data_IF_061321811269
#
_entry.id   IF_061321811269
#
_cell.length_a   1.000
_cell.length_b   1.000
_cell.length_c   1.000
_cell.angle_alpha   90.00
_cell.angle_beta   90.00
_cell.angle_gamma   90.00
#
_symmetry.space_group_name_H-M   'P 1'
#
loop_
_entity.id
_entity.type
_entity.pdbx_description
1 polymer ?
#
# COMPACT_ATOMS: atom_id res chain seq x y z
N UNK A 1 24.64 -23.56 7.86
CA UNK A 1 24.04 -23.44 6.91
C UNK A 1 22.76 -23.99 6.25
N UNK A 2 22.79 -25.08 5.78
CA UNK A 2 21.50 -25.75 4.97
C UNK A 2 19.97 -25.54 6.03
N UNK A 3 20.20 -25.59 6.98
CA UNK A 3 19.08 -25.83 8.25
C UNK A 3 18.24 -24.44 8.25
N UNK A 4 19.35 -23.03 7.71
CA UNK A 4 18.59 -22.01 7.70
C UNK A 4 17.71 -21.41 6.46
N UNK A 5 18.16 -21.86 5.10
CA UNK A 5 17.64 -21.62 4.24
C UNK A 5 16.47 -22.75 3.66
N UNK A 6 16.78 -24.12 4.41
CA UNK A 6 15.20 -25.02 4.60
C UNK A 6 14.20 -24.43 5.47
N UNK A 7 14.89 -23.60 6.69
CA UNK A 7 13.56 -23.28 7.56
C UNK A 7 13.23 -21.96 7.02
N UNK A 8 13.82 -21.44 6.43
CA UNK A 8 12.99 -19.97 5.18
C UNK A 8 12.40 -20.59 4.21
N UNK A 9 12.73 -21.48 3.59
CA UNK A 9 11.66 -22.15 2.42
C UNK A 9 10.30 -22.76 2.95
N UNK A 10 10.78 -23.41 4.07
CA UNK A 10 9.10 -23.66 4.58
C UNK A 10 8.26 -22.96 5.22
N UNK A 11 8.92 -21.71 5.26
CA UNK A 11 7.67 -20.53 5.96
C UNK A 11 7.49 -19.81 4.90
N UNK A 12 8.02 -20.32 3.80
CA UNK A 12 7.36 -19.39 2.32
C UNK A 12 6.39 -20.34 1.84
N UNK A 13 6.45 -21.51 2.12
CA UNK A 13 5.71 -22.09 1.24
C UNK A 13 4.24 -22.44 2.49
N UNK A 14 4.32 -22.65 3.67
CA UNK A 14 3.79 -22.80 4.92
C UNK A 14 2.64 -21.50 4.92
N UNK A 15 2.96 -20.25 4.09
CA UNK A 15 2.24 -18.86 4.33
C UNK A 15 0.67 -19.54 3.48
N UNK A 16 0.26 -20.82 2.80
CA UNK A 16 -0.49 -20.24 2.09
C UNK A 16 -2.16 -20.77 2.60
N UNK A 17 -2.42 -20.07 3.69
CA UNK A 17 -3.55 -20.42 4.31
C UNK A 17 -4.41 -18.95 4.28
N UNK A 18 -5.12 -18.87 3.30
CA UNK A 18 -6.18 -17.60 2.45
C UNK A 18 -7.30 -17.35 3.34
N UNK A 19 -7.17 -17.31 4.45
CA UNK A 19 -7.97 -16.92 5.17
C UNK A 19 -7.57 -15.59 6.07
N UNK A 20 -6.08 -15.27 5.76
CA UNK A 20 -5.60 -14.44 6.45
C UNK A 20 -4.73 -13.06 5.78
N UNK A 21 -5.56 -13.02 4.68
CA UNK A 21 -4.88 -12.29 3.31
C UNK A 21 -5.22 -11.05 3.48
N UNK A 22 -6.31 -10.93 4.10
CA UNK A 22 -6.77 -9.16 4.23
C UNK A 22 -6.61 -8.91 5.53
N UNK A 23 -6.52 -9.20 6.68
CA UNK A 23 -5.94 -9.30 8.24
C UNK A 23 -4.78 -8.68 7.99
N UNK A 24 -3.75 -9.77 7.35
CA UNK A 24 -2.26 -9.56 7.39
C UNK A 24 -1.81 -8.29 6.57
N UNK A 25 -2.98 -7.84 5.50
CA UNK A 25 -2.70 -6.92 4.50
C UNK A 25 -2.76 -5.27 5.52
N UNK A 26 -3.67 -5.43 6.11
CA UNK A 26 -3.94 -4.18 7.30
C UNK A 26 -3.03 -4.43 8.48
N UNK A 27 -1.95 -5.21 8.63
CA UNK A 27 -1.06 -4.91 9.21
C UNK A 27 -0.10 -4.49 8.31
N UNK A 28 0.68 -4.06 7.17
CA UNK A 28 1.36 -3.09 6.53
C UNK A 28 0.69 -1.82 6.51
N UNK A 29 -0.36 -1.40 6.70
CA UNK A 29 -0.54 -0.05 7.38
C UNK A 29 -1.04 0.09 9.05
N UNK A 30 -0.45 -1.04 9.76
CA UNK A 30 -0.76 -0.44 10.84
C UNK A 30 -0.14 0.20 11.82
N UNK A 31 -0.37 0.94 12.52
CA UNK A 31 0.03 2.26 13.33
C UNK A 31 1.09 1.36 13.79
N UNK A 32 2.80 1.96 13.65
CA UNK A 32 3.65 1.02 14.07
C UNK A 32 4.72 2.68 14.94
N UNK A 33 5.81 2.35 16.09
CA UNK A 33 6.73 3.42 15.91
C UNK A 33 7.05 4.43 15.34
N UNK A 34 7.45 3.48 13.97
CA UNK A 34 7.92 4.10 12.82
C UNK A 34 7.07 5.15 11.87
N UNK A 35 6.10 4.94 12.14
CA UNK A 35 4.85 5.50 10.94
C UNK A 35 4.19 6.42 11.69
N UNK A 36 3.92 6.83 13.20
CA UNK A 36 3.28 7.86 13.79
C UNK A 36 3.08 8.53 13.37
N UNK A 37 4.45 9.01 12.85
CA UNK A 37 4.71 10.44 11.71
C UNK A 37 3.71 10.79 10.33
N UNK A 38 3.58 9.31 9.74
CA UNK A 38 2.36 9.40 8.89
C UNK A 38 1.32 9.24 8.53
N UNK A 39 0.72 9.00 9.79
CA UNK A 39 -0.59 9.02 10.91
C UNK A 39 -0.76 10.06 10.96
N UNK A 40 0.11 10.65 11.99
CA UNK A 40 0.19 12.10 12.31
C UNK A 40 -0.49 13.31 10.77
N UNK A 41 0.19 13.32 10.05
CA UNK A 41 0.43 13.96 8.16
C UNK A 41 -0.92 13.81 7.72
N UNK A 42 -1.34 12.45 7.90
CA UNK A 42 -2.27 12.05 6.62
C UNK A 42 -3.77 12.39 7.70
N UNK A 43 -3.96 12.12 9.52
CA UNK A 43 -5.15 12.89 9.96
C UNK A 43 -5.13 14.52 9.70
N UNK A 44 -3.41 15.43 9.77
CA UNK A 44 -4.35 16.26 9.97
C UNK A 44 -4.83 17.17 8.53
N UNK A 45 -4.58 16.69 7.34
CA UNK A 45 -4.69 16.45 6.06
C UNK A 45 -6.41 16.38 6.00
N UNK A 46 -6.88 14.88 6.38
CA UNK A 46 -7.60 14.35 6.38
C UNK A 46 -8.78 15.40 7.02
N UNK A 47 -8.62 15.84 7.97
CA UNK A 47 -9.16 16.82 8.95
C UNK A 47 -9.44 17.97 8.30
N UNK A 48 -8.80 18.62 7.42
CA UNK A 48 -8.45 19.83 6.55
C UNK A 48 -9.26 19.10 5.71
N UNK A 49 -9.34 18.85 4.83
CA UNK A 49 -9.84 18.53 3.65
C UNK A 49 -11.59 17.40 3.50
N UNK A 50 -11.81 16.92 4.97
CA UNK A 50 -12.89 15.73 5.37
C UNK A 50 -13.58 17.47 6.09
N UNK A 51 -13.75 18.20 7.35
CA UNK A 51 -14.11 19.56 7.00
C UNK A 51 -14.43 20.34 5.90
N UNK A 52 -13.59 20.63 5.14
CA UNK A 52 -14.20 21.24 3.86
C UNK A 52 -15.20 20.43 3.23
N UNK A 53 -15.42 19.20 3.03
CA UNK A 53 -16.04 18.81 1.99
C UNK A 53 -17.44 18.77 2.99
N UNK A 54 -17.18 18.46 3.92
CA UNK A 54 -18.24 18.19 4.70
C UNK A 54 -19.37 19.56 5.08
N UNK A 55 -18.62 20.46 5.00
CA UNK A 55 -18.88 21.67 5.41
C UNK A 55 -19.74 22.63 4.16
N UNK A 56 -19.44 21.88 3.11
CA UNK A 56 -19.92 22.43 1.93
C UNK A 56 -21.20 22.31 1.53
N UNK A 57 -22.01 23.23 0.71
CA UNK A 57 -23.51 23.22 0.33
C UNK A 57 -23.41 21.97 -0.62
N UNK A 58 -22.35 21.68 -1.56
CA UNK A 58 -22.29 20.31 -2.35
C UNK A 58 -21.89 19.64 -2.05
N UNK A 59 -21.61 18.68 -0.87
CA UNK A 59 -20.85 17.75 -0.42
C UNK A 59 -20.95 16.79 -1.18
N UNK A 60 -22.64 15.85 -1.46
CA UNK A 60 -22.61 15.08 -2.32
C UNK A 60 -21.70 14.94 -3.64
N UNK A 61 -21.93 16.02 -4.42
CA UNK A 61 -21.03 16.20 -5.78
C UNK A 61 -19.55 15.89 -5.64
N UNK A 62 -19.00 16.82 -4.26
CA UNK A 62 -17.36 16.63 -4.94
C UNK A 62 -16.80 15.80 -3.69
N UNK A 63 -17.59 14.95 -3.05
CA UNK A 63 -17.16 13.56 -2.28
C UNK A 63 -17.22 13.06 -3.27
N UNK A 64 -18.17 12.85 -4.71
CA UNK A 64 -18.09 11.81 -5.88
C UNK A 64 -16.73 11.98 -6.83
N UNK A 65 -16.64 13.34 -7.22
CA UNK A 65 -15.47 13.54 -7.63
C UNK A 65 -14.28 13.37 -7.05
N UNK A 66 -14.12 13.50 -5.86
CA UNK A 66 -12.74 12.91 -4.58
C UNK A 66 -13.04 11.33 -4.95
N UNK A 67 -13.79 10.69 -4.81
CA UNK A 67 -14.05 9.42 -4.75
C UNK A 67 -13.45 8.83 -5.93
N UNK A 68 -13.92 9.31 -7.21
CA UNK A 68 -13.54 9.29 -8.65
C UNK A 68 -12.07 9.43 -9.15
N UNK A 69 -11.64 10.29 -8.61
CA UNK A 69 -9.91 10.61 -8.26
C UNK A 69 -9.24 10.27 -7.55
N UNK A 70 -9.47 9.25 -6.30
CA UNK A 70 -8.62 8.73 -5.18
C UNK A 70 -8.89 7.34 -6.13
N UNK A 71 -10.06 6.68 -6.77
CA UNK A 71 -9.78 5.24 -7.41
C UNK A 71 -8.78 5.42 -8.26
N UNK A 72 -8.67 6.59 -9.38
CA UNK A 72 -8.18 6.97 -10.61
C UNK A 72 -6.76 6.52 -10.08
N UNK A 73 -5.99 7.39 -9.00
CA UNK A 73 -4.55 7.08 -8.20
C UNK A 73 -4.65 5.61 -7.62
N UNK A 74 -5.64 4.95 -7.17
CA UNK A 74 -5.41 3.76 -6.67
C UNK A 74 -5.03 2.90 -8.05
N UNK A 75 -5.86 2.88 -8.70
CA UNK A 75 -5.24 2.30 -10.11
C UNK A 75 -3.88 2.54 -10.50
N UNK A 76 -3.61 3.72 -10.85
CA UNK A 76 -1.77 4.10 -11.26
C UNK A 76 -1.28 3.34 -10.43
N UNK A 77 -1.22 3.27 -8.74
CA UNK A 77 -0.19 2.61 -7.72
C UNK A 77 -0.48 1.23 -8.31
N UNK A 78 -1.64 0.95 -8.48
CA UNK A 78 -1.77 -0.79 -8.29
C UNK A 78 -1.17 -1.14 -9.77
N UNK A 79 -0.77 -0.49 -11.12
CA UNK A 79 -0.07 -0.44 -12.21
C UNK A 79 0.97 -0.56 -11.88
N UNK A 80 1.56 0.81 -11.25
CA UNK A 80 3.29 1.03 -10.41
C UNK A 80 3.95 -0.51 -9.80
N UNK A 81 2.97 -0.94 -9.07
CA UNK A 81 3.32 -2.03 -7.81
C UNK A 81 3.64 -3.50 -8.80
N UNK A 82 2.51 -3.24 -9.85
CA UNK A 82 2.96 -5.46 -10.56
C UNK A 82 3.75 -4.56 -11.65
N UNK A 83 4.31 -3.23 -12.16
CA UNK A 83 5.21 -3.32 -13.03
C UNK A 83 6.59 -3.12 -12.02
N UNK A 84 6.50 -2.78 -11.01
CA UNK A 84 7.99 -3.13 -9.61
C UNK A 84 8.39 -4.08 -9.53
N UNK A 85 7.02 -4.58 -8.99
CA UNK A 85 7.07 -6.83 -9.21
C UNK A 85 7.88 -7.21 -9.38
N UNK A 86 7.16 -6.96 -11.75
CA UNK A 86 7.73 -7.74 -12.43
C UNK A 86 9.49 -7.29 -12.80
N UNK A 87 9.59 -6.18 -12.52
CA UNK A 87 10.67 -5.88 -12.26
C UNK A 87 12.02 -6.51 -11.92
N UNK A 88 11.13 -6.45 -10.40
CA UNK A 88 11.84 -7.61 -9.39
C UNK A 88 11.91 -8.85 -9.10
N UNK A 89 10.98 -9.41 -10.17
CA UNK A 89 10.98 -10.95 -10.47
C UNK A 89 12.16 -10.89 -11.10
N UNK A 90 12.02 -10.06 -12.37
CA UNK A 90 13.16 -10.00 -13.13
C UNK A 90 14.54 -10.11 -13.09
N UNK A 91 14.99 -9.86 -11.87
CA UNK A 91 16.59 -9.43 -11.02
C UNK A 91 16.90 -10.62 -10.05
N UNK A 92 15.70 -11.46 -9.63
CA UNK A 92 15.98 -12.46 -8.79
C UNK A 92 16.74 -13.97 -10.07
N UNK A 93 18.03 -13.08 -9.33
CA UNK A 93 19.15 -14.77 -10.04
C UNK A 93 19.02 -15.79 -9.10
N UNK A 94 19.67 -16.61 -9.25
CA UNK A 94 20.18 -18.17 -7.80
C UNK A 94 20.80 -17.47 -6.95
N UNK A 95 22.30 -16.86 -7.32
CA UNK A 95 23.15 -15.80 -6.54
C UNK A 95 21.90 -15.05 -5.67
N UNK A 96 21.01 -14.09 -6.16
CA UNK A 96 20.34 -13.23 -5.66
C UNK A 96 19.32 -13.91 -4.31
N UNK A 97 18.77 -14.65 -5.27
CA UNK A 97 17.28 -15.69 -4.66
C UNK A 97 18.29 -16.40 -2.77
N UNK A 98 19.46 -16.91 -3.59
CA UNK A 98 19.87 -17.63 -2.08
C UNK A 98 21.00 -16.50 -1.25
N UNK A 99 21.20 -15.27 -1.67
CA UNK A 99 21.90 -14.31 -0.57
C UNK A 99 20.51 -13.73 0.21
N UNK A 100 19.10 -13.28 -0.81
CA UNK A 100 17.91 -12.74 0.03
C UNK A 100 17.29 -14.15 1.12
N UNK A 101 17.33 -15.19 1.22
CA UNK A 101 17.02 -16.42 1.37
C UNK A 101 17.95 -16.20 3.06
N UNK A 102 18.70 -16.26 2.64
CA UNK A 102 20.18 -16.46 3.53
C UNK A 102 20.15 -15.30 4.81
N UNK A 103 19.24 -13.98 4.46
CA UNK A 103 19.67 -12.63 5.05
C UNK A 103 18.80 -12.88 6.43
N UNK A 104 19.16 -12.32 7.57
CA UNK A 104 18.96 -12.50 8.81
C UNK A 104 17.51 -12.64 8.97
N UNK A 105 16.67 -11.30 8.05
CA UNK A 105 15.15 -11.57 8.16
C UNK A 105 14.59 -11.90 7.00
N UNK A 106 15.33 -13.09 5.90
CA UNK A 106 14.68 -13.06 5.10
C UNK A 106 13.83 -12.15 4.19
N UNK A 107 14.86 -11.51 3.71
CA UNK A 107 14.30 -10.33 3.05
C UNK A 107 13.30 -10.79 1.66
N UNK A 108 13.50 -11.66 1.24
CA UNK A 108 12.98 -11.99 0.00
C UNK A 108 11.17 -12.43 0.53
N UNK A 109 10.67 -13.22 1.43
CA UNK A 109 9.94 -12.85 2.41
C UNK A 109 8.90 -11.51 2.53
N UNK A 110 9.97 -11.10 3.19
CA UNK A 110 9.64 -9.44 3.55
C UNK A 110 8.80 -8.80 2.77
N UNK A 111 9.86 -8.52 1.08
CA UNK A 111 9.29 -8.00 0.10
C UNK A 111 8.13 -8.76 -0.66
N UNK A 112 8.27 -9.85 -0.30
CA UNK A 112 7.05 -10.40 -1.30
C UNK A 112 5.70 -10.32 -1.17
N UNK A 113 5.94 -10.16 0.66
CA UNK A 113 4.45 -10.18 1.94
C UNK A 113 3.94 -8.96 1.40
N UNK A 114 5.29 -7.88 1.33
CA UNK A 114 4.69 -6.29 1.17
C UNK A 114 4.36 -5.75 -0.07
N UNK A 115 4.87 -6.78 -1.51
CA UNK A 115 4.20 -6.64 -2.50
C UNK A 115 2.48 -6.99 -2.93
N UNK A 116 2.54 -8.44 -1.93
CA UNK A 116 1.24 -8.69 -1.82
C UNK A 116 0.02 -7.96 -1.02
N UNK A 117 0.67 -7.09 -0.26
CA UNK A 117 0.04 -6.74 1.08
C UNK A 117 -0.60 -5.68 0.41
N UNK A 118 0.02 -4.83 0.14
CA UNK A 118 -0.03 -3.36 -0.87
C UNK A 118 -1.30 -3.56 -1.80
N UNK A 119 -0.77 -4.64 -2.49
CA UNK A 119 -2.09 -5.71 -4.00
C UNK A 119 -2.77 -5.25 -3.30
N UNK A 120 -3.23 -6.15 -2.04
CA UNK A 120 -4.50 -6.96 -1.66
C UNK A 120 -5.07 -5.38 -1.04
N UNK A 121 -4.75 -4.56 -0.27
CA UNK A 121 -5.09 -3.60 0.42
C UNK A 121 -5.90 -2.26 -0.51
N UNK A 122 -5.02 -1.99 -2.06
CA UNK A 122 -5.34 -1.55 -3.12
C UNK A 122 -6.62 -1.79 -4.03
N UNK A 123 -6.67 -3.30 -4.20
CA UNK A 123 -7.85 -3.76 -4.62
C UNK A 123 -8.98 -3.82 -3.65
N UNK A 124 -9.35 -3.61 -2.45
CA UNK A 124 -9.72 -3.65 -1.21
C UNK A 124 -10.15 -1.90 -1.59
N UNK A 125 -9.77 -1.02 -1.20
CA UNK A 125 -9.67 0.07 -1.48
C UNK A 125 -10.08 0.58 -2.81
N UNK A 126 -10.07 0.01 -4.13
CA UNK A 126 -10.83 0.34 -5.19
C UNK A 126 -12.09 -0.40 -5.47
N UNK A 127 -12.72 -1.79 -4.55
CA UNK A 127 -13.84 -2.00 -4.21
C UNK A 127 -14.79 -1.14 -3.23
N UNK A 128 -13.66 -0.16 -2.41
CA UNK A 128 -14.42 0.71 -1.15
C UNK A 128 -14.95 1.57 -2.43
N UNK A 129 -14.32 2.02 -3.16
CA UNK A 129 -14.47 3.45 -4.08
C UNK A 129 -15.35 3.10 -4.75
N UNK A 130 -15.30 1.90 -5.62
CA UNK A 130 -16.71 1.97 -6.46
C UNK A 130 -17.95 1.61 -5.69
N UNK A 131 -18.01 0.86 -4.43
CA UNK A 131 -19.35 1.03 -4.20
C UNK A 131 -19.70 2.26 -3.57
N UNK A 132 -18.57 3.08 -2.77
CA UNK A 132 -19.26 4.67 -2.34
C UNK A 132 -19.51 5.09 -3.38
N UNK A 133 -18.86 5.31 -4.69
CA UNK A 133 -19.32 6.18 -6.07
C UNK A 133 -20.67 5.40 -6.23
N UNK A 134 -20.78 3.99 -6.57
CA UNK A 134 -22.27 3.75 -6.61
C UNK A 134 -23.28 4.10 -5.81
N UNK A 135 -22.74 4.41 -4.46
CA UNK A 135 -24.06 4.69 -3.65
C UNK A 135 -24.39 6.27 -3.78
N UNK A 136 -23.48 7.07 -4.10
CA UNK A 136 -23.15 8.42 -3.94
C UNK A 136 -24.06 9.11 -5.26
N UNK A 137 -24.01 8.10 -6.63
CA UNK A 137 -24.83 8.24 -7.37
C UNK A 137 -26.39 8.19 -7.38
N UNK A 138 -26.63 7.43 -6.76
CA UNK A 138 -28.31 7.25 -6.56
C UNK A 138 -28.75 8.69 -4.89
N UNK A 139 -27.85 8.83 -4.30
CA UNK A 139 -28.18 9.92 -3.36
C UNK A 139 -28.31 11.31 -4.19
N UNK A 140 -29.54 12.42 -3.56
CA UNK A 140 -29.88 13.28 -4.18
C UNK A 140 -28.64 14.33 -3.98
N UNK A 141 -28.28 15.23 -4.98
CA UNK A 141 -27.26 16.26 -4.10
C UNK A 141 -27.88 17.02 -3.04
N UNK A 142 -29.13 17.54 -2.69
CA UNK A 142 -29.55 17.98 -1.63
C UNK A 142 -29.81 17.35 -0.79
N UNK A 143 -29.65 16.49 -0.38
CA UNK A 143 -30.22 15.45 0.37
C UNK A 143 -29.31 15.53 2.58
N UNK A 144 -30.58 15.68 2.87
CA UNK A 144 -30.47 15.59 4.75
C UNK A 144 -30.64 14.25 5.36
N UNK A 145 -29.55 14.22 6.07
CA UNK A 145 -29.48 12.77 6.97
C UNK A 145 -30.70 13.22 7.97
N UNK A 146 -30.58 14.74 8.63
CA UNK A 146 -31.38 15.05 9.84
C UNK A 146 -32.14 16.74 9.32
N UNK A 147 -33.18 17.06 10.42
CA UNK A 147 -33.51 18.43 10.01
C UNK A 147 -32.18 19.42 10.15
N UNK A 148 -31.15 19.13 10.92
CA UNK A 148 -30.72 20.03 11.22
C UNK A 148 -29.31 19.72 10.70
N UNK A 149 -29.20 21.28 9.81
CA UNK A 149 -27.90 20.88 8.62
C UNK A 149 -26.75 21.19 9.77
N UNK A 150 -26.48 21.50 10.65
CA UNK A 150 -25.10 21.51 11.50
C UNK A 150 -24.21 20.39 12.11
N UNK A 151 -25.74 19.84 12.33
CA UNK A 151 -25.53 17.85 12.19
C UNK A 151 -25.64 17.18 11.33
N UNK A 152 -25.94 17.47 10.22
CA UNK A 152 -25.27 16.83 8.95
C UNK A 152 -24.46 16.85 8.61
N UNK A 153 -23.70 17.96 8.41
CA UNK A 153 -22.31 18.81 7.83
C UNK A 153 -21.38 17.81 9.17
N UNK A 154 -21.56 18.15 10.35
CA UNK A 154 -20.70 17.31 11.38
C UNK A 154 -20.69 15.96 10.89
N UNK A 155 -21.88 15.28 10.81
CA UNK A 155 -21.82 13.71 10.12
C UNK A 155 -20.84 13.34 9.06
N UNK A 156 -21.08 14.83 8.20
CA UNK A 156 -20.63 14.40 6.68
C UNK A 156 -19.14 14.54 6.59
N UNK A 157 -19.09 15.67 7.34
CA UNK A 157 -17.80 15.95 7.54
C UNK A 157 -16.83 14.76 8.54
N UNK A 158 -17.23 13.92 9.84
CA UNK A 158 -16.50 12.64 10.43
C UNK A 158 -17.01 11.68 9.40
N UNK A 159 -17.85 11.09 8.28
CA UNK A 159 -17.24 9.94 7.73
C UNK A 159 -16.03 10.82 6.44
N UNK A 160 -16.39 11.72 5.91
CA UNK A 160 -15.31 12.23 5.06
C UNK A 160 -13.59 12.04 5.58
N UNK A 161 -13.59 12.89 6.83
CA UNK A 161 -12.26 12.41 6.96
C UNK A 161 -11.63 11.03 7.59
N UNK A 162 -12.66 10.15 7.87
CA UNK A 162 -12.57 9.15 7.84
C UNK A 162 -11.65 8.30 6.84
N UNK A 163 -12.48 8.22 5.67
CA UNK A 163 -12.68 8.18 3.98
C UNK A 163 -11.31 8.87 3.94
N UNK A 164 -11.01 9.56 3.79
CA UNK A 164 -9.87 10.41 3.22
C UNK A 164 -8.51 9.90 4.13
N UNK A 165 -8.43 9.85 5.36
CA UNK A 165 -7.57 9.26 6.29
C UNK A 165 -6.76 8.02 5.63
N UNK A 166 -8.04 6.90 5.64
CA UNK A 166 -7.36 5.72 4.92
C UNK A 166 -6.62 6.13 3.51
N UNK A 167 -7.15 6.56 2.69
CA UNK A 167 -6.95 7.02 1.34
C UNK A 167 -5.59 7.90 1.43
N UNK A 168 -5.23 8.80 2.08
CA UNK A 168 -4.16 9.59 1.94
C UNK A 168 -2.77 8.73 2.52
N UNK A 169 -3.33 7.86 3.70
CA UNK A 169 -2.53 6.71 4.53
C UNK A 169 -1.86 5.46 3.37
N UNK A 170 -2.81 4.97 2.72
CA UNK A 170 -2.20 4.42 1.50
C UNK A 170 -1.23 4.86 0.80
N UNK A 171 -2.01 6.10 -0.03
CA UNK A 171 -0.76 7.09 -0.86
C UNK A 171 0.79 7.19 -0.07
N UNK A 172 0.39 7.33 1.13
CA UNK A 172 1.99 7.60 1.90
C UNK A 172 2.93 6.01 2.09
N UNK A 173 1.86 5.12 2.16
CA UNK A 173 2.63 3.81 2.29
C UNK A 173 3.61 3.17 0.75
N UNK A 174 3.49 4.11 -0.49
CA UNK A 174 4.10 4.01 -1.65
C UNK A 174 5.58 4.69 -1.78
N UNK A 175 5.61 5.49 -0.25
CA UNK A 175 7.13 6.13 -0.27
C UNK A 175 7.96 4.98 0.84
N UNK A 176 6.95 3.97 1.05
CA UNK A 176 7.89 2.85 1.90
C UNK A 176 8.15 2.03 1.07
N UNK A 177 7.15 1.48 0.29
CA UNK A 177 7.37 0.39 -1.06
C UNK A 177 8.74 1.41 -1.91
N UNK A 178 8.41 2.47 -2.87
CA UNK A 178 9.73 2.97 -3.53
C UNK A 178 10.96 2.68 -2.37
N UNK A 179 11.50 2.81 -1.03
CA UNK A 179 12.17 2.51 -0.15
C UNK A 179 12.47 0.81 -0.07
N UNK A 180 11.80 0.24 -0.19
CA UNK A 180 11.73 -1.10 0.04
C UNK A 180 12.61 -1.68 -1.50
N UNK A 181 11.55 -0.90 -2.69
CA UNK A 181 12.17 -1.64 -4.01
C UNK A 181 13.76 -1.45 -4.44
N UNK A 182 14.35 -0.07 -3.87
CA UNK A 182 15.23 0.71 -3.97
C UNK A 182 16.17 -0.20 -2.97
N UNK A 183 16.22 -0.42 -2.17
CA UNK A 183 16.86 -1.39 -1.78
C UNK A 183 17.19 -2.81 -2.29
N UNK A 184 16.61 -3.44 -2.85
CA UNK A 184 16.43 -4.63 -3.49
C UNK A 184 17.56 -4.57 -4.69
N UNK A 185 17.12 -2.97 -5.73
CA UNK A 185 17.95 -2.58 -7.13
C UNK A 185 19.24 -2.81 -6.25
N UNK A 186 19.65 -2.13 -4.71
CA UNK A 186 21.08 -1.95 -4.51
C UNK A 186 21.84 -3.39 -4.24
N UNK A 187 21.11 -4.12 -3.49
CA UNK A 187 21.79 -5.79 -3.70
C UNK A 187 22.03 -6.45 -4.79
N UNK A 188 20.87 -6.16 -5.44
CA UNK A 188 21.32 -6.94 -7.48
C UNK A 188 22.10 -5.77 -7.58
N UNK A 189 22.67 -5.40 -7.75
CA UNK A 189 23.34 -4.27 -7.99
C UNK A 189 25.17 -4.56 -7.38
N UNK A 190 24.83 -4.80 -6.19
CA UNK A 190 25.80 -4.84 -5.76
C UNK A 190 26.28 -6.65 -5.92
N UNK A 191 25.64 -7.69 -5.80
CA UNK A 191 25.97 -9.18 -6.08
C UNK A 191 26.47 -9.06 -8.08
N UNK A 192 25.96 -8.12 -8.71
CA UNK A 192 26.55 -8.39 -10.15
C UNK A 192 27.35 -7.84 -10.18
N UNK A 193 27.92 -6.68 -9.42
CA UNK A 193 29.53 -6.32 -9.42
C UNK A 193 30.68 -7.38 -8.70
N UNK A 194 30.40 -7.76 -7.71
CA UNK A 194 31.01 -8.73 -7.23
C UNK A 194 31.07 -10.05 -8.10
N UNK A 195 30.09 -10.53 -9.01
CA UNK A 195 30.21 -11.57 -10.11
C UNK A 195 31.19 -10.93 -11.30
N UNK A 196 30.97 -9.46 -11.58
CA UNK A 196 32.11 -8.84 -12.60
C UNK A 196 33.38 -8.96 -11.79
N UNK A 197 33.89 -9.13 -10.79
CA UNK A 197 35.20 -8.67 -10.27
C UNK A 197 35.67 -9.94 -10.41
N UNK A 198 35.03 -11.00 -9.68
CA UNK A 198 35.44 -12.38 -9.42
C UNK A 198 35.65 -12.82 -11.07
N UNK A 199 34.81 -12.39 -12.20
CA UNK A 199 35.66 -13.07 -13.34
C UNK A 199 36.80 -12.16 -14.14
N UNK A 200 36.92 -11.12 -13.85
CA UNK A 200 38.13 -10.53 -13.87
C UNK A 200 39.44 -11.00 -13.18
N UNK A 201 38.99 -11.60 -12.05
CA UNK A 201 40.24 -12.42 -11.25
C UNK A 201 40.10 -13.93 -11.66
N UNK A 202 39.97 -14.15 -12.39
CA UNK A 202 39.81 -15.68 -12.54
C UNK A 202 40.43 -15.59 -14.21
N UNK A 203 40.26 -14.85 -14.98
CA UNK A 203 40.96 -14.33 -16.11
C UNK A 203 42.23 -13.99 -16.02
N UNK A 204 42.84 -13.73 -14.98
CA UNK A 204 44.37 -13.27 -14.81
C UNK A 204 45.53 -14.04 -14.29
#
# INVERSE_FOLDING_TARGET
>A
MRGKAEKNIEELINNKDGKRDVVSAFEEIKLTNKSWRQYLISGIIAIVLGCGLGFNKETVSLLKECVEFLNGISLAFIAMILGSYSIFQALMTDNIVTLLIESDNNILKVSNNSFYNLIVLYVADIVVNVVLYGILMIVPTGFLLFKNIVACNIMASFFCCIYLFFNILLITEMKNFGKNLYQMFNIYNIVRAYEVESKDNDED
#
